data_IF_895278271191
#
_entry.id   IF_895278271191
#
_cell.length_a   1.000
_cell.length_b   1.000
_cell.length_c   1.000
_cell.angle_alpha   90.00
_cell.angle_beta   90.00
_cell.angle_gamma   90.00
#
_symmetry.space_group_name_H-M   'P 1'
#
loop_
_entity.id
_entity.type
_entity.pdbx_description
1 polymer ?
#
# COMPACT_ATOMS: atom_id res chain seq x y z
N UNK A 1 4.80 25.86 21.65
CA UNK A 1 5.17 25.63 19.92
C UNK A 1 5.37 24.01 19.48
N UNK A 2 5.00 23.30 18.95
CA UNK A 2 5.30 21.75 18.47
C UNK A 2 6.73 22.05 17.73
N UNK A 3 7.79 20.92 18.71
CA UNK A 3 8.95 20.96 18.23
C UNK A 3 8.88 20.23 16.61
N UNK A 4 10.15 20.85 16.13
CA UNK A 4 10.26 20.38 14.41
C UNK A 4 10.06 18.91 14.53
N UNK A 5 10.68 17.84 15.44
CA UNK A 5 10.52 16.77 15.45
C UNK A 5 9.12 16.26 15.71
N UNK A 6 7.87 17.37 16.50
CA UNK A 6 6.77 16.82 17.44
C UNK A 6 6.06 17.00 15.69
N UNK A 7 6.50 18.08 14.39
CA UNK A 7 5.43 17.67 13.81
C UNK A 7 5.86 16.85 12.48
N UNK A 8 7.03 16.27 12.66
CA UNK A 8 7.46 15.32 12.11
C UNK A 8 6.99 13.84 11.88
N UNK A 9 6.79 13.89 13.69
CA UNK A 9 5.71 12.45 13.80
C UNK A 9 4.31 12.66 13.84
N UNK A 10 3.13 13.95 13.93
CA UNK A 10 2.51 13.71 13.25
C UNK A 10 2.27 13.72 12.14
N UNK A 11 3.27 14.50 11.69
CA UNK A 11 3.15 13.77 9.45
C UNK A 11 2.67 12.16 9.61
N UNK A 12 3.80 11.71 10.09
CA UNK A 12 3.91 10.57 10.15
C UNK A 12 2.73 9.46 10.26
N UNK A 13 2.51 10.28 11.45
CA UNK A 13 0.92 9.11 12.39
C UNK A 13 0.10 9.82 11.20
N UNK A 14 -0.52 10.63 10.71
CA UNK A 14 -1.29 10.57 10.03
C UNK A 14 -1.53 10.17 8.45
N UNK A 15 0.21 10.26 7.69
CA UNK A 15 0.16 9.02 6.80
C UNK A 15 0.45 7.62 7.09
N UNK A 16 0.50 7.25 8.46
CA UNK A 16 0.19 5.96 8.58
C UNK A 16 -1.00 5.07 8.67
N UNK A 17 -1.68 6.43 9.24
CA UNK A 17 -3.09 6.49 9.79
C UNK A 17 -3.92 6.41 8.07
N UNK A 18 -4.07 6.73 7.51
CA UNK A 18 -4.35 6.59 5.66
C UNK A 18 -4.24 5.21 5.12
N UNK A 19 -2.21 5.02 5.22
CA UNK A 19 -2.07 3.61 5.05
C UNK A 19 -2.93 2.48 5.59
N UNK A 20 -3.29 2.48 6.95
CA UNK A 20 -4.18 1.69 7.58
C UNK A 20 -5.49 1.75 6.93
N UNK A 21 -6.23 2.64 6.70
CA UNK A 21 -7.09 3.20 6.58
C UNK A 21 -7.43 1.80 4.86
N UNK A 22 -6.46 2.20 4.05
CA UNK A 22 -6.43 1.42 2.83
C UNK A 22 -6.07 0.14 3.28
N UNK A 23 -5.91 -0.25 4.16
CA UNK A 23 -5.82 -1.32 4.40
C UNK A 23 -7.13 -2.46 4.57
N UNK A 24 -8.07 -1.20 5.65
CA UNK A 24 -9.56 -2.08 5.66
C UNK A 24 -10.41 -1.63 5.10
N UNK A 25 -10.65 -0.39 3.80
CA UNK A 25 -11.03 -0.95 2.83
C UNK A 25 -10.83 -1.30 1.31
N UNK A 26 -12.29 -2.45 0.89
CA UNK A 26 -12.32 -2.84 -0.11
C UNK A 26 -10.87 -3.03 -1.25
N UNK A 27 -10.93 -3.78 -2.34
CA UNK A 27 -9.73 -3.80 -2.74
C UNK A 27 -9.94 -4.00 -4.14
N UNK A 28 -10.68 -2.24 -4.02
CA UNK A 28 -11.14 -1.64 -5.48
C UNK A 28 -9.63 -0.95 -5.83
N UNK A 29 -9.85 -1.03 -7.36
CA UNK A 29 -8.71 -0.98 -8.17
C UNK A 29 -7.81 0.11 -8.17
N UNK A 30 -7.55 0.93 -7.35
CA UNK A 30 -6.77 2.24 -7.35
C UNK A 30 -6.88 3.10 -5.92
N UNK A 31 -6.46 2.85 -4.99
CA UNK A 31 -5.69 3.67 -3.49
C UNK A 31 -4.73 4.08 -3.53
N UNK A 32 -4.47 5.43 -4.14
CA UNK A 32 -3.80 6.55 -3.76
C UNK A 32 -2.41 5.70 -2.95
N UNK A 33 -2.86 5.69 -1.74
CA UNK A 33 -1.68 5.47 -0.47
C UNK A 33 -0.90 4.06 -1.03
N UNK A 34 -1.61 3.12 -1.77
CA UNK A 34 -1.07 1.54 -1.98
C UNK A 34 -0.12 1.94 -2.92
N UNK A 35 -0.57 2.36 -4.01
CA UNK A 35 0.17 2.93 -5.44
C UNK A 35 1.80 4.03 -4.52
N UNK A 36 1.36 4.65 -3.76
CA UNK A 36 2.64 5.47 -2.80
C UNK A 36 3.61 4.68 -2.40
N UNK A 37 3.21 3.49 -1.56
CA UNK A 37 3.69 2.91 -0.77
C UNK A 37 4.55 1.60 -1.66
N UNK A 38 4.00 1.15 -2.75
CA UNK A 38 4.40 0.11 -3.70
C UNK A 38 5.39 0.86 -4.35
N UNK A 39 5.47 2.73 -4.59
CA UNK A 39 6.23 3.07 -6.03
C UNK A 39 7.58 3.93 -5.02
N UNK A 40 7.65 4.72 -3.99
CA UNK A 40 7.64 5.63 -3.21
C UNK A 40 8.77 5.01 -2.90
N UNK A 41 10.38 5.02 -3.10
CA UNK A 41 11.35 4.36 -2.64
C UNK A 41 11.85 5.85 -1.70
N UNK A 42 11.98 6.47 -1.52
CA UNK A 42 12.27 7.82 -0.94
C UNK A 42 11.77 8.63 0.89
N UNK A 43 10.18 8.35 0.18
CA UNK A 43 9.39 9.46 1.38
C UNK A 43 8.66 8.37 2.46
N UNK A 44 8.66 7.45 1.36
CA UNK A 44 7.90 5.43 2.50
C UNK A 44 9.19 5.48 3.72
N UNK A 45 10.13 5.34 3.57
CA UNK A 45 10.95 4.70 3.99
C UNK A 45 11.28 5.58 5.56
N UNK A 46 11.25 7.25 5.03
CA UNK A 46 11.51 8.35 5.73
C UNK A 46 10.22 8.16 7.00
N UNK A 47 9.34 7.98 6.46
CA UNK A 47 7.68 8.47 7.59
C UNK A 47 7.40 6.80 8.09
N UNK A 48 8.28 5.93 7.89
CA UNK A 48 8.22 4.59 8.43
C UNK A 48 9.44 4.57 9.62
N UNK A 49 10.43 5.18 9.34
CA UNK A 49 11.28 5.48 9.87
C UNK A 49 11.17 6.75 11.38
N UNK A 50 10.44 7.74 11.00
CA UNK A 50 9.75 8.86 12.14
C UNK A 50 8.63 7.89 12.80
N UNK A 51 7.94 7.14 12.20
CA UNK A 51 7.25 6.41 12.74
C UNK A 51 7.35 5.11 13.92
N UNK A 52 8.95 4.69 13.68
CA UNK A 52 9.27 3.49 14.44
C UNK A 52 8.62 2.13 14.15
N UNK A 53 8.20 2.14 12.31
CA UNK A 53 7.92 1.21 11.61
C UNK A 53 8.23 1.01 10.68
N UNK A 54 8.50 -0.62 10.36
CA UNK A 54 9.85 -1.31 9.77
C UNK A 54 8.80 -1.14 8.57
N UNK A 55 9.36 -0.41 7.02
CA UNK A 55 9.10 -0.20 6.04
C UNK A 55 8.65 -1.52 4.94
N UNK A 56 9.71 -2.76 5.11
CA UNK A 56 9.43 -4.23 4.80
C UNK A 56 8.36 -4.83 5.36
N UNK A 57 7.81 -4.73 6.48
CA UNK A 57 6.89 -4.82 6.59
C UNK A 57 5.75 -4.47 6.57
N UNK A 58 5.35 -3.66 6.38
CA UNK A 58 3.99 -2.57 5.47
C UNK A 58 4.27 -3.23 4.45
N UNK A 59 5.25 -3.17 3.58
CA UNK A 59 5.23 -3.68 2.14
C UNK A 59 4.71 -5.03 2.11
N UNK A 60 5.32 -5.80 2.77
CA UNK A 60 4.86 -7.77 2.56
C UNK A 60 3.65 -7.47 3.25
N UNK A 61 3.33 -7.16 4.15
CA UNK A 61 1.51 -6.92 4.02
C UNK A 61 0.71 -6.35 3.46
N UNK A 62 1.15 -4.91 2.49
CA UNK A 62 0.37 -4.81 1.30
C UNK A 62 0.68 -6.15 -0.01
N UNK A 63 1.08 -6.24 -0.11
CA UNK A 63 1.26 -7.04 -1.29
C UNK A 63 0.42 -8.73 -0.77
N UNK A 64 0.85 -8.68 0.33
CA UNK A 64 0.04 -9.92 0.38
C UNK A 64 -1.86 -9.86 0.73
N UNK A 65 -2.02 -8.80 0.95
CA UNK A 65 -3.72 -8.92 1.12
C UNK A 65 -3.87 -8.31 -0.37
N UNK A 66 -3.22 -7.58 -1.03
CA UNK A 66 -3.55 -7.03 -2.08
C UNK A 66 -2.69 -7.89 -3.10
N UNK A 67 -3.02 -8.93 -3.66
CA UNK A 67 -2.34 -9.18 -4.96
C UNK A 67 -2.54 -8.46 -6.22
N UNK A 68 -1.59 -7.76 -7.16
CA UNK A 68 -2.24 -7.22 -8.29
C UNK A 68 -3.51 -8.42 -8.64
N UNK A 69 -3.99 -7.94 -9.08
CA UNK A 69 -5.27 -8.58 -9.96
C UNK A 69 -4.66 -8.23 -11.42
N UNK A 70 -3.80 -7.92 -11.64
CA UNK A 70 -3.16 -7.78 -13.26
C UNK A 70 -2.91 -9.32 -13.68
N UNK A 71 -2.90 -10.72 -12.47
CA UNK A 71 -2.64 -11.96 -13.54
C UNK A 71 -3.85 -12.85 -13.27
N UNK A 72 -5.02 -12.25 -12.40
CA UNK A 72 -6.49 -12.75 -12.35
C UNK A 72 -6.98 -12.74 -13.60
N UNK A 73 -7.57 -11.52 -14.02
CA UNK A 73 -7.64 -10.86 -15.71
C UNK A 73 -7.09 -12.19 -16.75
N UNK A 74 -5.90 -12.02 -16.63
CA UNK A 74 -5.45 -12.98 -18.09
C UNK A 74 -5.59 -14.67 -17.75
N UNK A 75 -6.15 -14.77 -16.25
CA UNK A 75 -6.53 -16.43 -15.78
C UNK A 75 -7.75 -16.52 -16.48
N UNK A 76 -8.67 -15.74 -16.01
CA UNK A 76 -9.71 -15.88 -16.25
C UNK A 76 -10.56 -15.92 -18.10
N UNK A 77 -9.51 -14.84 -18.63
CA UNK A 77 -9.76 -14.48 -20.24
C UNK A 77 -9.22 -16.01 -20.58
N UNK A 78 -7.71 -16.67 -20.17
CA UNK A 78 -7.37 -17.89 -20.59
C UNK A 78 -8.30 -19.11 -20.77
N UNK A 79 -9.11 -19.39 -19.28
CA UNK A 79 -9.95 -20.55 -18.89
C UNK A 79 -10.99 -20.00 -20.27
N UNK A 80 -11.91 -18.83 -20.34
CA UNK A 80 -12.62 -18.52 -21.92
C UNK A 80 -12.64 -18.92 -22.71
N UNK A 81 -11.61 -18.42 -23.36
CA UNK A 81 -10.99 -19.30 -24.38
C UNK A 81 -10.99 -20.93 -24.65
N UNK A 82 -10.37 -21.10 -23.83
CA UNK A 82 -10.34 -22.87 -24.14
C UNK A 82 -11.67 -23.76 -23.56
N UNK A 83 -12.93 -23.09 -23.83
CA UNK A 83 -14.18 -23.26 -23.69
C UNK A 83 -15.10 -22.97 -23.87
N UNK A 84 -14.49 -22.69 -25.50
CA UNK A 84 -15.21 -22.09 -26.74
C UNK A 84 -14.86 -22.76 -28.16
N UNK A 85 -13.35 -24.13 -27.51
CA UNK A 85 -13.34 -25.08 -28.68
C UNK A 85 -13.73 -26.79 -28.27
#
# INVERSE_FOLDING_TARGET
>A
MLSDLGVRKLAAAVVMTAIKDSFSKSPSRQDPARDWILNDQTMFPFWCRVSDISPERVKRTMMQRFKPERQQVRADQRKKRASEI
#
